data_IF_836306693594
#
_entry.id   IF_836306693594
#
_cell.length_a   1.000
_cell.length_b   1.000
_cell.length_c   1.000
_cell.angle_alpha   90.00
_cell.angle_beta   90.00
_cell.angle_gamma   90.00
#
_symmetry.space_group_name_H-M   'P 1'
#
loop_
_entity.id
_entity.type
_entity.pdbx_description
1 polymer ?
#
# COMPACT_ATOMS: atom_id res chain seq x y z
N UNK A 1 20.64 9.22 21.95
CA UNK A 1 19.91 9.43 20.52
C UNK A 1 20.61 8.91 19.89
N UNK A 2 19.88 7.66 18.66
CA UNK A 2 20.70 7.57 17.12
C UNK A 2 20.42 8.29 16.64
N UNK A 3 21.60 9.43 15.99
CA UNK A 3 21.20 10.34 14.79
C UNK A 3 21.38 9.40 13.38
N UNK A 4 20.11 8.75 12.61
CA UNK A 4 20.49 8.36 11.64
C UNK A 4 20.86 9.51 10.11
N UNK A 5 21.46 9.08 9.58
CA UNK A 5 22.38 9.54 8.33
C UNK A 5 21.06 9.93 7.63
N UNK A 6 20.97 10.95 6.88
CA UNK A 6 20.25 11.21 5.29
C UNK A 6 20.09 9.59 4.70
N UNK A 7 21.39 8.92 4.66
CA UNK A 7 21.25 8.01 3.61
C UNK A 7 20.86 6.93 4.30
N UNK A 8 21.03 6.75 5.56
CA UNK A 8 20.19 5.35 6.13
C UNK A 8 18.50 6.23 6.32
N UNK A 9 17.99 7.38 6.75
CA UNK A 9 16.47 7.55 6.28
C UNK A 9 15.89 7.51 5.32
N UNK A 10 16.49 7.91 3.62
CA UNK A 10 16.24 7.74 2.86
C UNK A 10 16.34 6.24 2.20
N UNK A 11 17.24 5.00 2.93
CA UNK A 11 17.09 3.99 2.52
C UNK A 11 15.68 3.40 3.27
N UNK A 12 15.26 3.71 4.41
CA UNK A 12 14.10 3.08 4.89
C UNK A 12 13.29 3.84 4.57
N UNK A 13 12.89 5.02 3.80
CA UNK A 13 12.01 5.58 3.23
C UNK A 13 11.90 5.03 1.59
N UNK A 14 12.90 4.70 1.10
CA UNK A 14 12.35 3.66 -0.02
C UNK A 14 12.27 2.58 0.33
N UNK A 15 12.39 1.69 1.26
CA UNK A 15 11.89 0.88 1.95
C UNK A 15 10.42 0.56 2.05
N UNK A 16 9.91 1.62 2.30
CA UNK A 16 8.57 1.81 3.12
C UNK A 16 8.04 1.86 1.72
N UNK A 17 8.50 2.66 0.71
CA UNK A 17 7.56 3.37 -0.05
C UNK A 17 7.66 1.82 -1.11
N UNK A 18 8.15 1.34 -1.41
CA UNK A 18 8.35 -0.42 -2.39
C UNK A 18 7.34 -0.61 -1.58
N UNK A 19 7.05 -1.23 -0.11
CA UNK A 19 6.29 -2.15 0.54
C UNK A 19 5.07 -1.53 0.44
N UNK A 20 5.03 -0.09 0.85
CA UNK A 20 3.47 0.20 0.74
C UNK A 20 2.79 0.21 -0.86
N UNK A 21 3.73 0.27 -2.16
CA UNK A 21 2.79 0.22 -3.36
C UNK A 21 2.61 -1.10 -3.56
N UNK A 22 3.74 -2.09 -3.18
CA UNK A 22 3.70 -3.56 -3.58
C UNK A 22 2.14 -4.38 -2.37
N UNK A 23 1.72 -3.53 -1.13
CA UNK A 23 0.73 -3.69 -0.86
C UNK A 23 -0.65 -3.52 -1.30
N UNK A 24 -0.75 -2.51 -1.86
CA UNK A 24 -1.72 -1.61 -2.59
C UNK A 24 -1.56 -2.98 -4.34
N UNK A 25 -0.62 -3.17 -4.67
CA UNK A 25 -0.54 -3.91 -5.93
C UNK A 25 -1.09 -5.30 -5.71
N UNK A 26 -0.64 -6.26 -4.68
CA UNK A 26 -1.18 -7.56 -4.33
C UNK A 26 -2.35 -7.23 -4.00
N UNK A 27 -3.02 -6.59 -3.04
CA UNK A 27 -4.89 -6.85 -2.85
C UNK A 27 -5.48 -6.52 -3.97
N UNK A 28 -5.03 -5.75 -5.00
CA UNK A 28 -5.17 -5.12 -5.92
C UNK A 28 -5.57 -6.15 -7.14
N UNK A 29 -4.67 -6.67 -7.37
CA UNK A 29 -4.20 -8.28 -7.99
C UNK A 29 -5.04 -9.50 -7.20
N UNK A 30 -5.78 -9.80 -6.59
CA UNK A 30 -6.05 -10.45 -5.50
C UNK A 30 -7.44 -10.50 -5.67
N UNK A 31 -8.13 -9.50 -6.29
CA UNK A 31 -8.60 -8.78 -6.52
C UNK A 31 -9.69 -9.04 -7.99
N UNK A 32 -8.48 -9.52 -8.68
CA UNK A 32 -8.38 -9.74 -10.08
C UNK A 32 -8.44 -8.23 -11.06
N UNK A 33 -7.96 -7.41 -10.37
CA UNK A 33 -7.56 -6.11 -11.10
C UNK A 33 -6.09 -6.18 -11.40
N UNK A 34 -5.73 -5.35 -12.11
CA UNK A 34 -4.08 -5.63 -12.79
C UNK A 34 -3.54 -3.97 -12.76
N UNK A 35 -2.37 -3.75 -11.95
CA UNK A 35 -1.95 -2.28 -11.94
C UNK A 35 0.08 -2.57 -12.40
N UNK A 36 0.67 -1.28 -12.05
CA UNK A 36 2.13 -0.99 -11.76
C UNK A 36 2.06 -0.45 -10.20
N UNK A 37 3.36 -0.96 -9.84
CA UNK A 37 3.67 -0.02 -9.07
C UNK A 37 4.79 0.73 -9.41
N UNK A 38 5.53 1.97 -8.82
CA UNK A 38 6.41 2.65 -9.20
C UNK A 38 7.00 3.39 -8.16
N UNK A 39 8.69 3.18 -8.00
CA UNK A 39 9.06 4.38 -6.72
C UNK A 39 10.28 4.76 -7.81
N UNK A 40 10.12 6.34 -6.87
CA UNK A 40 11.35 7.33 -7.55
C UNK A 40 12.01 8.43 -6.47
N UNK A 41 12.74 9.07 -6.49
CA UNK A 41 13.41 9.35 -5.74
C UNK A 41 12.58 11.26 -6.00
N UNK A 42 12.05 11.65 -5.25
CA UNK A 42 11.93 12.72 -4.86
C UNK A 42 13.03 14.00 -5.40
N UNK A 43 12.48 14.91 -5.96
CA UNK A 43 13.11 16.20 -6.58
C UNK A 43 13.58 17.40 -5.80
N UNK A 44 11.93 17.52 -4.41
CA UNK A 44 12.37 19.13 -4.22
C UNK A 44 13.58 19.24 -3.27
N UNK A 45 13.82 18.35 -2.76
CA UNK A 45 15.15 18.81 -1.82
C UNK A 45 14.66 19.53 -0.70
N UNK A 46 13.82 18.90 -0.37
CA UNK A 46 13.35 19.81 0.90
C UNK A 46 13.12 18.22 1.79
N UNK A 47 14.03 18.65 3.31
CA UNK A 47 14.26 18.04 4.56
C UNK A 47 13.12 17.41 4.80
N UNK A 48 11.93 18.20 4.95
CA UNK A 48 11.26 18.09 5.56
C UNK A 48 10.31 16.86 4.54
N UNK A 49 10.45 16.96 3.46
CA UNK A 49 9.72 15.97 2.70
C UNK A 49 10.09 14.27 2.36
N UNK A 50 9.80 13.35 2.13
CA UNK A 50 10.13 12.45 2.22
C UNK A 50 11.50 12.40 1.05
N UNK A 51 12.38 11.32 1.21
CA UNK A 51 13.03 11.33 -0.31
C UNK A 51 12.95 10.27 -1.22
N UNK A 52 11.67 9.63 -1.04
CA UNK A 52 11.18 8.71 -1.88
C UNK A 52 9.40 8.75 -2.28
N UNK A 53 9.37 8.72 -3.14
CA UNK A 53 7.39 8.65 -3.73
C UNK A 53 6.98 7.43 -4.11
N UNK A 54 6.05 7.09 -3.98
CA UNK A 54 5.28 5.98 -4.63
C UNK A 54 4.37 6.00 -5.49
N UNK A 55 4.23 4.97 -6.49
CA UNK A 55 2.44 5.13 -6.73
C UNK A 55 2.12 3.72 -7.25
N UNK A 56 1.07 3.24 -7.12
CA UNK A 56 0.50 2.05 -7.63
C UNK A 56 -0.49 2.83 -8.57
N UNK A 57 -0.10 1.98 -10.21
CA UNK A 57 -1.25 3.11 -11.04
C UNK A 57 -2.30 1.83 -11.31
N UNK A 58 -3.42 1.51 -11.55
CA UNK A 58 -4.60 0.93 -11.77
C UNK A 58 -4.87 0.71 -13.37
N UNK A 59 -4.34 -0.83 -14.11
CA UNK A 59 -4.25 -0.43 -15.52
C UNK A 59 -5.93 -1.13 -16.02
N UNK A 60 -6.67 -1.99 -14.61
CA UNK A 60 -7.60 -2.62 -14.80
C UNK A 60 -8.28 -3.46 -13.96
N UNK A 61 -10.07 -2.27 -13.87
CA UNK A 61 -10.55 -2.64 -12.67
C UNK A 61 -11.04 -3.92 -12.05
N UNK A 62 -10.71 -4.31 -11.11
CA UNK A 62 -11.79 -5.51 -10.55
C UNK A 62 -13.44 -5.93 -10.56
N UNK A 63 -13.81 -4.54 -10.88
CA UNK A 63 -15.31 -4.91 -11.15
C UNK A 63 -15.37 -4.15 -12.64
N UNK A 64 -14.54 -4.01 -13.53
CA UNK A 64 -15.04 -4.32 -14.80
C UNK A 64 -14.60 -5.65 -15.00
N UNK A 65 -13.31 -6.08 -15.23
CA UNK A 65 -13.07 -7.48 -15.38
C UNK A 65 -14.20 -8.67 -14.87
N UNK A 66 -14.48 -8.22 -14.10
CA UNK A 66 -15.68 -9.51 -12.77
C UNK A 66 -16.94 -9.24 -14.15
N UNK A 67 -17.07 -7.71 -14.30
CA UNK A 67 -18.25 -7.68 -15.10
C UNK A 67 -18.09 -8.12 -16.56
N UNK A 68 -17.04 -7.95 -17.49
CA UNK A 68 -16.46 -8.80 -18.83
C UNK A 68 -16.88 -10.49 -18.80
N UNK A 69 -15.86 -10.94 -17.45
CA UNK A 69 -15.55 -12.66 -17.70
C UNK A 69 -17.31 -12.84 -17.23
N UNK A 70 -18.09 -12.39 -16.04
CA UNK A 70 -19.66 -12.76 -16.05
C UNK A 70 -20.17 -12.59 -17.37
N UNK A 71 -20.22 -11.61 -18.50
CA UNK A 71 -20.79 -11.50 -20.07
C UNK A 71 -20.29 -12.64 -20.88
N UNK A 72 -19.21 -12.93 -20.52
CA UNK A 72 -17.97 -14.42 -21.06
C UNK A 72 -18.61 -15.66 -20.50
N UNK A 73 -19.96 -15.63 -19.93
CA UNK A 73 -20.12 -16.91 -18.81
C UNK A 73 -19.43 -17.45 -18.31
N UNK A 74 -18.46 -17.16 -17.49
CA UNK A 74 -17.13 -17.39 -17.08
C UNK A 74 -17.66 -17.23 -15.08
N UNK A 75 -17.16 -18.34 -14.82
CA UNK A 75 -17.40 -18.38 -13.59
C UNK A 75 -16.32 -17.47 -12.49
N UNK A 76 -16.49 -16.29 -11.65
CA UNK A 76 -16.05 -15.42 -11.29
C UNK A 76 -16.63 -15.44 -9.52
N UNK A 77 -15.24 -15.76 -8.77
CA UNK A 77 -15.43 -15.53 -7.12
C UNK A 77 -16.37 -14.53 -7.12
N UNK A 78 -17.28 -14.28 -6.04
CA UNK A 78 -17.54 -13.24 -5.56
C UNK A 78 -16.67 -11.93 -4.63
N UNK A 79 -16.73 -10.53 -5.43
CA UNK A 79 -15.67 -9.38 -5.03
C UNK A 79 -16.87 -8.89 -3.80
N UNK A 80 -15.63 -8.66 -2.60
CA UNK A 80 -16.38 -8.33 -1.66
C UNK A 80 -16.92 -7.06 -1.65
N UNK A 81 -18.01 -6.20 -0.73
CA UNK A 81 -18.18 -5.27 -1.06
C UNK A 81 -17.57 -3.94 -0.49
N UNK A 82 -16.69 -4.36 0.23
CA UNK A 82 -15.30 -3.41 1.25
C UNK A 82 -14.14 -3.55 0.21
N UNK A 83 -14.04 -4.06 -1.26
CA UNK A 83 -12.63 -4.36 -1.42
C UNK A 83 -11.43 -3.09 -1.40
N UNK A 84 -12.49 -2.07 -2.06
CA UNK A 84 -11.97 -0.71 -2.36
C UNK A 84 -11.10 -0.43 -0.90
N UNK A 85 -11.98 -0.62 0.14
CA UNK A 85 -11.22 -0.33 1.51
C UNK A 85 -10.49 -0.78 2.14
N UNK A 86 -9.81 -2.27 1.43
CA UNK A 86 -9.37 -3.01 1.42
C UNK A 86 -7.82 -2.57 1.06
N UNK A 87 -8.31 -2.45 -0.47
CA UNK A 87 -6.82 -1.54 -1.21
C UNK A 87 -6.51 -0.08 -0.56
N UNK A 88 -7.35 0.48 -0.11
CA UNK A 88 -6.89 1.65 0.72
C UNK A 88 -6.34 1.94 1.54
N UNK A 89 -6.45 0.99 2.95
CA UNK A 89 -5.40 0.73 3.71
C UNK A 89 -4.16 -0.10 3.46
N UNK A 90 -4.18 -1.02 2.03
CA UNK A 90 -3.24 -1.85 2.14
C UNK A 90 -1.59 -1.31 2.27
N UNK A 91 -1.72 -0.21 1.85
CA UNK A 91 -0.16 0.46 1.62
C UNK A 91 0.31 0.58 3.16
N UNK A 92 -0.17 1.10 3.60
CA UNK A 92 -0.22 1.64 5.22
C UNK A 92 0.03 0.39 6.05
N UNK A 93 -0.33 -0.88 6.12
CA UNK A 93 -0.85 -1.98 6.86
C UNK A 93 0.28 -2.89 6.41
N UNK A 94 0.72 -2.62 5.08
CA UNK A 94 2.29 -3.04 4.59
C UNK A 94 3.36 -2.60 4.91
N UNK A 95 3.42 -1.54 5.58
CA UNK A 95 4.42 -0.80 5.98
C UNK A 95 4.71 -1.36 7.72
N UNK A 96 3.45 -1.78 7.73
CA UNK A 96 3.37 -1.86 9.44
C UNK A 96 3.80 -3.37 9.42
N UNK A 97 3.44 -4.20 8.36
CA UNK A 97 3.71 -6.10 8.69
C UNK A 97 5.44 -5.86 8.28
N UNK A 98 5.95 -5.01 7.62
CA UNK A 98 7.06 -5.25 7.23
C UNK A 98 8.18 -4.46 8.35
N UNK A 99 7.57 -3.55 9.72
CA UNK A 99 8.32 -2.86 10.41
C UNK A 99 8.69 -4.11 11.55
N UNK A 100 8.02 -4.89 11.71
CA UNK A 100 7.93 -6.16 12.79
C UNK A 100 7.65 -5.74 13.98
N UNK A 101 7.06 -4.44 14.44
CA UNK A 101 7.17 -3.70 15.43
C UNK A 101 6.12 -4.52 16.26
N UNK A 102 4.90 -5.09 15.68
CA UNK A 102 4.07 -5.50 16.29
C UNK A 102 3.26 -6.85 15.46
N UNK A 103 3.15 -8.10 16.33
CA UNK A 103 2.09 -8.74 15.39
C UNK A 103 -0.06 -8.66 15.86
N UNK A 104 0.38 -7.75 16.72
CA UNK A 104 -1.27 -7.83 17.00
C UNK A 104 -2.27 -6.37 16.06
N UNK A 105 -3.41 -7.43 15.83
CA UNK A 105 -3.99 -6.90 14.43
C UNK A 105 -4.69 -5.48 15.06
N UNK A 106 -4.72 -5.98 16.54
CA UNK A 106 -5.79 -4.31 17.30
C UNK A 106 -4.33 -2.87 17.34
N UNK A 107 -3.31 -3.39 17.20
CA UNK A 107 -2.63 -2.46 17.99
C UNK A 107 -2.09 -1.92 16.21
N UNK A 108 -1.36 -2.67 15.24
CA UNK A 108 -1.84 -2.30 13.96
C UNK A 108 -2.99 -1.38 13.30
N UNK A 109 -4.60 -2.22 13.96
CA UNK A 109 -5.46 -0.56 13.43
C UNK A 109 -5.62 0.70 14.32
N UNK A 110 -5.11 0.59 15.85
CA UNK A 110 -4.96 2.16 16.36
C UNK A 110 -3.48 2.56 15.52
N UNK A 111 -2.73 2.14 15.17
CA UNK A 111 -1.78 2.53 14.23
C UNK A 111 -2.26 3.19 13.23
N UNK A 112 -2.52 2.15 12.52
CA UNK A 112 -3.33 3.20 10.92
C UNK A 112 -4.60 4.02 11.21
N UNK A 113 -5.56 4.40 12.46
CA UNK A 113 -6.01 4.95 13.03
C UNK A 113 -5.22 6.50 13.16
N UNK A 114 -4.21 6.50 14.05
CA UNK A 114 -3.42 7.84 14.19
C UNK A 114 -2.58 7.97 12.99
N UNK A 115 -2.21 7.54 12.15
CA UNK A 115 -1.60 7.91 10.79
C UNK A 115 -2.59 8.33 9.75
N UNK A 116 -3.75 7.83 9.87
CA UNK A 116 -4.63 8.49 9.36
C UNK A 116 -5.25 9.95 9.49
N UNK A 117 -5.49 9.87 11.19
CA UNK A 117 -5.87 11.41 11.92
C UNK A 117 -4.33 12.17 11.75
N UNK A 118 -3.12 11.58 11.37
CA UNK A 118 -2.02 12.70 11.44
C UNK A 118 -1.69 13.27 10.19
N UNK A 119 -2.83 12.62 8.79
CA UNK A 119 -2.39 13.21 7.35
C UNK A 119 -1.50 12.41 6.72
N UNK A 120 -0.75 11.04 7.29
CA UNK A 120 0.14 10.58 6.51
C UNK A 120 -0.66 9.52 5.39
N UNK A 121 -1.84 9.66 5.58
CA UNK A 121 -2.51 8.67 4.55
C UNK A 121 -2.46 9.31 3.16
N UNK A 122 -2.49 9.26 1.95
CA UNK A 122 -2.51 9.82 0.96
C UNK A 122 -4.00 10.00 0.54
N UNK A 123 -3.71 11.23 -0.81
CA UNK A 123 -5.73 11.68 -0.34
C UNK A 123 -6.34 10.78 -1.66
N UNK A 124 -5.90 9.34 -2.48
CA UNK A 124 -5.84 8.42 -3.38
C UNK A 124 -6.54 7.33 -2.33
N UNK A 125 -6.15 6.64 -1.23
CA UNK A 125 -6.21 6.27 -0.70
C UNK A 125 -7.14 6.15 0.93
N UNK A 126 -7.40 7.30 1.02
CA UNK A 126 -8.39 8.24 1.61
C UNK A 126 -9.61 7.96 0.93
N UNK A 127 -9.61 8.06 -0.36
CA UNK A 127 -10.89 7.88 -0.83
C UNK A 127 -10.91 6.73 -1.41
N UNK A 128 -10.16 5.89 -1.46
CA UNK A 128 -10.33 4.65 -1.70
C UNK A 128 -11.22 3.86 -0.52
N UNK A 129 -10.59 4.08 0.63
CA UNK A 129 -11.63 4.00 1.74
C UNK A 129 -12.84 5.01 2.33
N UNK A 130 -13.15 5.83 0.81
CA UNK A 130 -14.85 6.70 1.44
C UNK A 130 -14.08 6.91 2.52
N UNK A 131 -12.91 7.69 3.24
CA UNK A 131 -13.03 8.81 3.96
C UNK A 131 -13.06 10.38 3.63
N UNK A 132 -13.99 10.94 3.87
CA UNK A 132 -14.01 12.47 3.09
C UNK A 132 -13.63 13.36 4.54
N UNK A 133 -13.71 12.77 5.67
CA UNK A 133 -13.31 13.66 7.02
C UNK A 133 -12.99 12.41 7.70
N UNK A 134 -11.27 12.98 8.13
CA UNK A 134 -10.43 12.16 8.74
C UNK A 134 -10.97 12.26 10.51
N UNK A 135 -12.05 13.20 11.01
CA UNK A 135 -12.66 13.00 12.53
C UNK A 135 -13.57 12.12 12.44
N UNK A 136 -14.47 11.90 11.29
CA UNK A 136 -15.41 11.05 11.90
C UNK A 136 -15.39 8.99 10.69
N UNK A 137 -14.58 8.63 10.43
CA UNK A 137 -14.34 7.48 9.35
C UNK A 137 -12.91 7.19 9.21
N UNK A 138 -13.27 5.82 10.64
CA UNK A 138 -11.69 5.16 10.59
C UNK A 138 -12.40 3.59 9.69
N UNK A 139 -11.80 2.84 9.27
CA UNK A 139 -11.78 1.35 9.03
C UNK A 139 -12.37 0.81 10.27
N UNK A 140 -13.34 -0.29 10.50
CA UNK A 140 -13.49 -0.65 11.34
C UNK A 140 -12.27 -2.19 11.81
N UNK A 141 -11.81 -2.41 13.31
CA UNK A 141 -11.30 -3.27 13.17
C UNK A 141 -11.27 -4.64 12.31
N UNK A 142 -12.11 -5.26 12.03
CA UNK A 142 -12.32 -6.37 11.60
C UNK A 142 -11.73 -5.85 10.24
N UNK A 143 -12.30 -4.93 9.31
CA UNK A 143 -11.89 -4.65 8.13
C UNK A 143 -10.18 -4.74 8.15
N UNK A 144 -9.57 -4.15 9.15
CA UNK A 144 -8.23 -4.22 9.59
C UNK A 144 -7.79 -5.64 9.41
N UNK A 145 -8.20 -6.18 9.75
CA UNK A 145 -7.74 -7.61 10.25
C UNK A 145 -7.78 -8.77 9.21
N UNK A 146 -9.15 -8.10 8.16
CA UNK A 146 -9.42 -8.79 7.19
C UNK A 146 -7.98 -8.36 5.94
N UNK A 147 -7.83 -6.95 6.43
CA UNK A 147 -6.26 -6.47 5.47
C UNK A 147 -5.70 -7.36 5.72
N UNK A 148 -5.29 -7.48 6.68
CA UNK A 148 -3.66 -7.32 7.49
C UNK A 148 -4.09 -9.05 7.15
N UNK A 149 -4.92 -10.01 7.26
CA UNK A 149 -4.97 -11.46 6.63
C UNK A 149 -3.89 -11.88 5.52
N UNK A 150 -5.16 -10.96 4.64
CA UNK A 150 -4.71 -11.26 2.91
C UNK A 150 -3.51 -10.61 2.71
N UNK A 151 -3.04 -9.48 3.27
CA UNK A 151 -1.55 -9.13 3.08
C UNK A 151 -0.60 -10.26 3.56
N UNK A 152 -0.95 -10.65 4.68
CA UNK A 152 -0.25 -12.03 5.20
C UNK A 152 -0.06 -13.15 4.28
N UNK A 153 -1.28 -13.73 3.82
CA UNK A 153 -1.28 -14.86 3.10
C UNK A 153 -0.50 -14.27 1.49
N UNK A 154 -0.84 -13.43 0.99
CA UNK A 154 -0.29 -12.48 -0.45
C UNK A 154 1.77 -11.98 0.26
N UNK A 155 2.29 -12.16 1.25
CA UNK A 155 3.30 -11.65 1.66
C UNK A 155 4.44 -11.99 0.76
N UNK A 156 4.46 -13.02 0.49
CA UNK A 156 5.76 -13.71 -0.62
C UNK A 156 5.69 -12.77 -1.58
N UNK A 157 4.45 -11.92 -2.12
CA UNK A 157 4.42 -11.37 -3.95
C UNK A 157 4.60 -9.86 -3.39
N UNK A 158 4.13 -9.45 -1.79
CA UNK A 158 4.24 -7.94 -1.84
C UNK A 158 5.91 -8.35 -1.50
N UNK A 159 6.66 -8.71 -0.95
CA UNK A 159 8.24 -9.45 -0.85
C UNK A 159 8.57 -8.88 -2.25
N UNK A 160 8.64 -9.63 -2.93
CA UNK A 160 8.86 -9.88 -4.25
C UNK A 160 8.91 -8.84 -5.48
N UNK A 161 7.79 -8.06 -4.92
CA UNK A 161 7.83 -6.81 -5.82
C UNK A 161 8.29 -5.78 -5.44
N UNK A 162 8.63 -5.66 -4.21
CA UNK A 162 8.96 -4.66 -2.92
C UNK A 162 10.35 -4.22 -3.84
N UNK A 163 11.40 -5.40 -3.71
CA UNK A 163 12.50 -5.85 -4.16
C UNK A 163 12.67 -5.95 -5.30
N UNK A 164 11.65 -5.82 -6.11
CA UNK A 164 12.22 -5.71 -7.48
C UNK A 164 11.76 -4.12 -7.92
N UNK A 165 11.12 -3.10 -7.24
CA UNK A 165 11.02 -1.86 -7.09
C UNK A 165 12.20 -1.29 -6.69
N UNK A 166 13.03 -1.59 -5.13
CA UNK A 166 14.26 -1.00 -4.51
C UNK A 166 15.34 -1.49 -5.91
N UNK A 167 15.57 -2.62 -6.22
CA UNK A 167 15.96 -2.80 -7.24
C UNK A 167 16.45 -1.50 -8.60
N UNK A 168 14.87 -1.99 -9.28
CA UNK A 168 14.65 -0.97 -10.43
C UNK A 168 15.44 0.46 -9.84
N UNK A 169 14.80 1.06 -8.78
CA UNK A 169 15.54 2.29 -8.18
C UNK A 169 16.54 2.89 -7.65
N UNK A 170 17.15 1.91 -7.52
CA UNK A 170 18.79 1.70 -7.63
C UNK A 170 19.80 1.97 -8.82
N UNK A 171 19.05 0.93 -10.26
CA UNK A 171 19.84 1.52 -11.59
C UNK A 171 19.20 2.99 -11.85
N UNK A 172 18.36 2.89 -11.83
CA UNK A 172 18.01 4.47 -12.10
C UNK A 172 19.08 5.81 -11.50
N UNK A 173 19.38 5.41 -10.91
CA UNK A 173 20.49 6.33 -10.03
C UNK A 173 21.93 6.38 -10.63
N UNK A 174 22.00 5.95 -11.02
CA UNK A 174 23.62 5.50 -11.98
C UNK A 174 23.53 6.13 -13.35
N UNK A 175 22.30 6.05 -13.81
CA UNK A 175 21.94 6.45 -15.21
C UNK A 175 22.11 8.54 -15.59
N UNK A 176 21.83 8.74 -13.94
CA UNK A 176 21.34 10.32 -14.17
C UNK A 176 22.89 10.87 -13.91
#
# INVERSE_FOLDING_TARGET
MIDFTDEQIATKELRNAAYHEAGHKMLYEHFGGAGDAVVWKNQSGSPEETAWLGQFRPRTCPEAMRKIARTQGLITPELPANWRVLVGMAGLLAEDILSDETDDVGAMADTLFFRIWNGEASASDLALMNITDIDSCAPSYEVVEECVRLLREGWSDVQREAEYLIAASSVNATCS
#
